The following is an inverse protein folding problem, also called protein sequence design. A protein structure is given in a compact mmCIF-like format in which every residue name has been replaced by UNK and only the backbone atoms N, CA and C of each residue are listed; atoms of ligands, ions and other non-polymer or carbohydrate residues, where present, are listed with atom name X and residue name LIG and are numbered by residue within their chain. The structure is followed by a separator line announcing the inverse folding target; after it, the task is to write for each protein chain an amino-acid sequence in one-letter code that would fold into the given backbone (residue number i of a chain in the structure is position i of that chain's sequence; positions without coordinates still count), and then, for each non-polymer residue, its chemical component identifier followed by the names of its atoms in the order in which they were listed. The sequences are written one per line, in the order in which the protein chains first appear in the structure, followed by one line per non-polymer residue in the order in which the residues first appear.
data_IF_325832931564
#
_entry.id   IF_325832931564
#
_cell.length_a   1.000
_cell.length_b   1.000
_cell.length_c   1.000
_cell.angle_alpha   90.00
_cell.angle_beta   90.00
_cell.angle_gamma   90.00
#
_symmetry.space_group_name_H-M   'P 1'
#
loop_
_entity.id
_entity.type
_entity.pdbx_description
1 polymer ?
#
# COMPACT_ATOMS: atom_id res chain seq x y z
N UNK A 1 1.97 -15.90 23.93
CA UNK A 1 3.39 -16.13 23.23
C UNK A 1 3.66 -15.01 22.04
N UNK A 2 3.96 -13.95 22.21
CA UNK A 2 4.63 -12.66 20.68
C UNK A 2 5.58 -12.89 20.29
N UNK A 3 6.65 -13.72 20.50
CA UNK A 3 7.85 -13.74 19.79
C UNK A 3 7.24 -14.51 18.51
N UNK A 4 8.39 -14.16 17.42
CA UNK A 4 8.81 -14.54 16.12
C UNK A 4 9.67 -15.78 16.20
N UNK A 5 8.94 -16.56 15.45
CA UNK A 5 10.21 -17.64 15.11
C UNK A 5 10.97 -17.61 13.76
N UNK A 6 12.02 -17.61 13.59
CA UNK A 6 13.59 -17.93 12.74
C UNK A 6 13.03 -19.09 11.94
N UNK A 7 12.42 -18.81 10.72
CA UNK A 7 11.96 -19.53 9.67
C UNK A 7 13.34 -20.81 9.54
N UNK A 8 14.77 -20.48 9.55
CA UNK A 8 15.78 -21.05 8.94
C UNK A 8 15.84 -22.31 10.48
N UNK A 9 15.68 -22.43 11.79
CA UNK A 9 15.23 -23.20 12.82
C UNK A 9 14.08 -24.06 12.29
N UNK A 10 13.55 -24.46 11.45
CA UNK A 10 12.52 -25.38 11.77
C UNK A 10 12.94 -26.46 11.45
N UNK A 11 12.59 -27.59 11.88
CA UNK A 11 12.48 -29.04 11.48
C UNK A 11 11.17 -30.10 11.48
N UNK A 12 10.80 -31.17 10.68
CA UNK A 12 9.81 -31.44 10.91
C UNK A 12 9.28 -31.87 12.18
N UNK A 13 10.18 -32.30 13.46
CA UNK A 13 9.89 -32.67 14.48
C UNK A 13 9.39 -31.14 15.41
N UNK A 14 10.15 -30.18 14.75
CA UNK A 14 9.69 -28.74 15.93
C UNK A 14 8.49 -28.55 15.53
N UNK A 15 8.55 -28.97 13.96
CA UNK A 15 7.05 -28.35 13.58
C UNK A 15 5.53 -29.26 13.87
N UNK A 16 5.89 -30.90 14.18
CA UNK A 16 5.02 -31.57 14.63
C UNK A 16 4.89 -30.84 16.81
N UNK A 17 6.05 -30.94 17.31
CA UNK A 17 5.79 -30.48 19.11
C UNK A 17 4.71 -29.31 18.54
N UNK A 18 5.42 -27.90 17.49
CA UNK A 18 4.50 -26.85 18.11
C UNK A 18 2.99 -27.11 17.38
N UNK A 19 2.59 -27.87 16.64
CA UNK A 19 1.33 -28.45 16.12
C UNK A 19 1.12 -29.05 17.76
N UNK A 20 0.89 -29.45 18.74
CA UNK A 20 0.54 -29.97 19.90
C UNK A 20 0.57 -28.66 20.66
N UNK A 21 0.75 -27.49 20.83
CA UNK A 21 0.25 -26.48 21.65
C UNK A 21 -0.45 -25.41 20.91
N UNK A 22 -1.11 -25.08 22.03
CA UNK A 22 -1.61 -24.15 21.19
C UNK A 22 -1.55 -22.77 21.49
N UNK A 23 -0.84 -22.66 20.78
CA UNK A 23 -0.44 -21.19 19.90
C UNK A 23 -0.85 -21.04 18.45
N UNK A 24 -1.81 -19.98 18.81
CA UNK A 24 -2.28 -19.34 17.17
C UNK A 24 -2.46 -17.81 17.63
N UNK A 25 -1.72 -17.08 16.50
CA UNK A 25 -1.76 -17.34 15.10
C UNK A 25 0.19 -17.91 15.62
N UNK A 26 0.93 -18.46 14.96
CA UNK A 26 2.00 -18.91 15.17
C UNK A 26 2.81 -18.15 14.38
N UNK A 27 3.97 -17.31 14.71
CA UNK A 27 4.42 -16.08 14.15
C UNK A 27 5.72 -16.69 13.49
N UNK A 28 5.98 -16.64 12.38
CA UNK A 28 7.16 -16.86 11.42
C UNK A 28 7.64 -15.71 10.71
N UNK A 29 9.02 -15.24 11.24
CA UNK A 29 9.64 -14.42 10.53
C UNK A 29 10.09 -14.57 8.71
N UNK A 30 9.69 -13.05 8.13
CA UNK A 30 9.84 -12.90 6.76
C UNK A 30 10.59 -11.71 6.26
N UNK A 31 11.57 -11.49 7.19
CA UNK A 31 12.32 -10.38 6.73
C UNK A 31 13.33 -10.18 5.40
N UNK A 32 13.26 -11.13 4.63
CA UNK A 32 14.31 -11.15 3.69
C UNK A 32 13.93 -12.19 2.45
N UNK A 33 14.06 -11.52 1.41
CA UNK A 33 13.45 -12.47 0.03
C UNK A 33 14.25 -13.78 0.09
N UNK A 34 15.64 -13.62 0.26
CA UNK A 34 16.19 -14.38 -0.07
C UNK A 34 16.15 -15.71 0.91
N UNK A 35 15.58 -15.60 2.29
CA UNK A 35 14.96 -16.82 2.95
C UNK A 35 13.84 -17.98 2.49
N UNK A 36 13.27 -17.08 1.20
CA UNK A 36 12.03 -17.54 0.84
C UNK A 36 11.63 -19.13 0.71
N UNK A 37 12.59 -19.95 0.53
CA UNK A 37 12.65 -21.14 0.31
C UNK A 37 12.14 -21.87 1.94
N UNK A 38 13.08 -21.22 2.39
CA UNK A 38 13.04 -21.73 3.93
C UNK A 38 11.51 -21.04 4.63
N UNK A 39 11.35 -20.31 4.48
CA UNK A 39 10.13 -19.52 4.78
C UNK A 39 9.21 -20.39 4.22
N UNK A 40 8.96 -21.08 3.39
CA UNK A 40 7.89 -22.07 2.46
C UNK A 40 7.95 -23.00 3.02
N UNK A 41 9.24 -24.02 2.76
CA UNK A 41 9.19 -25.28 3.68
C UNK A 41 8.74 -25.25 5.54
N UNK A 42 9.18 -24.08 6.13
CA UNK A 42 8.54 -23.66 7.39
C UNK A 42 6.74 -23.91 7.38
N UNK A 43 6.16 -23.04 6.94
CA UNK A 43 4.99 -22.95 6.59
C UNK A 43 4.28 -24.35 6.20
N UNK A 44 5.19 -25.16 5.24
CA UNK A 44 4.32 -26.36 4.59
C UNK A 44 4.73 -27.16 5.34
N UNK A 45 5.59 -27.72 6.29
CA UNK A 45 5.94 -28.65 7.75
C UNK A 45 5.15 -27.87 8.75
N UNK A 46 4.88 -26.53 9.31
CA UNK A 46 4.03 -26.63 10.22
C UNK A 46 2.09 -26.48 9.85
N UNK A 47 1.91 -26.39 8.59
CA UNK A 47 0.36 -27.14 8.01
C UNK A 47 0.33 -28.57 8.05
N UNK A 48 1.46 -29.29 7.66
CA UNK A 48 1.21 -30.70 7.45
C UNK A 48 1.19 -30.85 8.78
N UNK A 49 1.67 -30.17 10.06
CA UNK A 49 1.31 -30.52 11.58
C UNK A 49 0.02 -29.85 12.38
N UNK A 50 -0.60 -29.86 11.13
CA UNK A 50 -1.96 -29.26 10.97
C UNK A 50 -2.26 -27.66 11.87
N UNK A 51 -1.09 -27.06 11.79
CA UNK A 51 -1.25 -25.58 11.89
C UNK A 51 -2.07 -24.74 10.75
N UNK A 52 -2.94 -24.34 11.08
CA UNK A 52 -3.83 -23.15 10.11
C UNK A 52 -3.98 -21.86 10.03
N UNK A 53 -3.55 -20.95 11.06
CA UNK A 53 -3.23 -19.72 11.25
C UNK A 53 -1.91 -19.16 11.62
N UNK A 54 -1.44 -18.38 10.73
CA UNK A 54 0.21 -18.19 10.80
C UNK A 54 0.05 -16.65 10.87
N UNK A 55 0.78 -16.03 11.57
CA UNK A 55 1.34 -14.30 11.41
C UNK A 55 2.95 -14.14 11.19
N UNK A 56 2.91 -12.61 10.61
CA UNK A 56 4.30 -12.46 10.47
C UNK A 56 4.84 -11.18 10.28
N UNK A 57 5.86 -10.22 10.83
CA UNK A 57 6.08 -9.01 10.39
C UNK A 57 7.12 -9.19 8.66
N UNK A 58 6.82 -8.19 7.96
CA UNK A 58 7.67 -8.16 7.10
C UNK A 58 8.18 -6.68 7.18
N UNK A 59 9.56 -7.01 7.76
CA UNK A 59 10.83 -5.67 7.40
C UNK A 59 10.61 -4.66 6.26
N UNK A 60 10.49 -3.65 6.19
CA UNK A 60 10.60 -2.92 5.06
C UNK A 60 11.63 -1.28 5.30
N UNK A 61 11.77 -1.24 4.15
CA UNK A 61 13.06 0.58 4.33
C UNK A 61 14.18 0.32 5.01
N UNK A 62 14.58 -1.13 4.56
CA UNK A 62 16.14 -1.04 5.14
C UNK A 62 17.10 -1.14 3.90
N UNK A 63 17.70 -2.53 3.77
CA UNK A 63 18.85 -2.97 2.75
C UNK A 63 17.68 -3.72 1.19
N UNK A 64 16.83 -3.63 1.70
CA UNK A 64 15.53 -4.26 1.00
C UNK A 64 15.38 -3.48 -0.20
N UNK A 65 15.02 -3.88 -1.46
CA UNK A 65 14.19 -3.32 -2.68
C UNK A 65 12.59 -3.39 -2.28
N UNK A 66 11.75 -2.08 -2.65
CA UNK A 66 10.38 -1.84 -2.83
C UNK A 66 10.08 -3.75 -2.98
N UNK A 67 10.28 -4.30 -4.19
CA UNK A 67 10.09 -5.18 -4.68
C UNK A 67 10.52 -6.29 -4.04
N UNK A 68 10.86 -6.40 -3.54
CA UNK A 68 11.26 -7.44 -2.30
C UNK A 68 10.11 -7.67 -1.25
N UNK A 69 9.19 -6.44 -0.69
CA UNK A 69 8.17 -6.57 0.03
C UNK A 69 7.18 -6.74 -0.97
N UNK A 70 7.10 -6.68 -1.84
CA UNK A 70 5.63 -6.84 -2.81
C UNK A 70 5.71 -8.50 -2.96
N UNK A 71 6.92 -9.10 -3.04
CA UNK A 71 7.09 -10.43 -3.65
C UNK A 71 7.32 -11.15 -2.09
N UNK A 72 7.27 -11.05 -1.01
CA UNK A 72 7.27 -11.53 0.15
C UNK A 72 5.86 -11.59 0.67
N UNK A 73 4.83 -10.60 0.24
CA UNK A 73 3.33 -10.64 0.31
C UNK A 73 2.92 -11.18 -0.41
N UNK A 74 2.98 -11.16 -1.84
CA UNK A 74 2.42 -12.34 -2.89
C UNK A 74 2.72 -13.76 -2.64
N UNK A 75 3.98 -14.09 -1.57
CA UNK A 75 4.29 -15.35 -1.51
C UNK A 75 3.40 -15.80 -0.08
N UNK A 76 2.84 -15.15 0.69
CA UNK A 76 1.75 -14.92 1.41
C UNK A 76 0.62 -15.65 1.04
N UNK A 77 0.13 -14.47 0.20
CA UNK A 77 -1.01 -14.83 -0.52
C UNK A 77 -1.28 -16.03 -1.15
N UNK A 78 -0.35 -16.76 -2.00
CA UNK A 78 0.09 -17.71 -2.96
C UNK A 78 -0.26 -19.16 -1.88
N UNK A 79 0.56 -18.78 -0.86
CA UNK A 79 0.52 -20.04 0.12
C UNK A 79 -1.14 -19.94 0.88
N UNK A 80 -1.34 -18.63 1.23
CA UNK A 80 -3.21 -18.83 1.75
C UNK A 80 -3.61 -19.56 1.32
N UNK A 81 -3.99 -19.36 -0.44
CA UNK A 81 -5.19 -19.94 -1.55
C UNK A 81 -4.47 -21.54 -1.83
N UNK A 82 -3.06 -21.48 -1.62
CA UNK A 82 -2.32 -22.87 -1.93
C UNK A 82 -2.75 -24.25 -1.02
N UNK A 83 -2.84 -23.81 0.19
CA UNK A 83 -3.17 -24.55 1.43
C UNK A 83 -4.13 -24.59 1.88
N UNK A 84 -5.16 -23.40 1.67
CA UNK A 84 -6.11 -23.46 2.67
C UNK A 84 -6.18 -22.97 4.03
N UNK A 85 -4.93 -22.41 4.18
CA UNK A 85 -4.36 -21.53 5.65
C UNK A 85 -4.98 -19.96 5.53
N UNK A 86 -4.37 -19.18 6.72
CA UNK A 86 -4.48 -18.13 7.38
C UNK A 86 -3.25 -17.83 7.44
N UNK A 87 -2.36 -16.45 6.76
CA UNK A 87 -1.03 -15.92 7.00
C UNK A 87 -1.39 -14.02 7.12
N UNK A 88 -1.48 -14.21 8.16
CA UNK A 88 -1.54 -12.28 8.46
C UNK A 88 -0.37 -12.05 8.62
N UNK A 89 0.14 -10.91 7.33
CA UNK A 89 1.67 -9.74 7.40
C UNK A 89 0.92 -8.59 8.09
N UNK A 90 1.92 -8.15 8.66
CA UNK A 90 2.12 -6.76 9.28
C UNK A 90 3.48 -6.04 8.65
N UNK A 91 3.51 -5.95 7.47
CA UNK A 91 4.78 -4.36 6.72
C UNK A 91 4.96 -3.75 8.00
N UNK A 92 6.18 -3.69 8.55
CA UNK A 92 6.77 -2.90 9.43
C UNK A 92 8.10 -1.99 8.96
N UNK A 93 8.05 -0.90 8.54
CA UNK A 93 9.22 0.08 8.50
C UNK A 93 10.23 -0.12 9.32
N UNK A 94 11.32 -0.10 9.22
CA UNK A 94 12.42 -0.08 9.56
C UNK A 94 13.05 0.96 10.04
N UNK A 95 13.52 1.15 11.37
CA UNK A 95 14.34 2.20 11.64
C UNK A 95 15.14 1.99 12.88
N UNK A 96 16.46 2.08 12.76
CA UNK A 96 17.58 2.41 13.27
C UNK A 96 17.83 2.58 14.83
N UNK A 97 17.84 1.67 15.71
CA UNK A 97 17.08 1.24 16.99
C UNK A 97 18.51 2.41 17.89
N UNK A 98 20.18 1.61 17.28
CA UNK A 98 21.02 2.50 17.76
C UNK A 98 21.56 3.98 17.07
N UNK A 99 22.28 4.86 17.41
CA UNK A 99 23.25 5.94 16.52
C UNK A 99 23.84 5.36 15.98
N UNK A 100 24.41 5.26 14.67
CA UNK A 100 25.41 4.48 14.27
C UNK A 100 26.83 5.63 13.43
N UNK A 101 26.04 6.86 13.64
CA UNK A 101 26.95 7.95 13.24
C UNK A 101 26.79 9.16 14.38
N UNK A 102 27.64 10.23 14.47
CA UNK A 102 26.85 11.54 15.03
C UNK A 102 26.48 12.48 14.13
N UNK A 103 26.31 11.73 13.04
CA UNK A 103 25.23 12.46 11.85
C UNK A 103 23.85 11.99 12.18
N UNK A 104 23.53 10.94 13.18
CA UNK A 104 22.01 10.45 13.01
C UNK A 104 21.53 10.98 14.72
N UNK A 105 21.43 12.38 14.17
CA UNK A 105 20.17 12.84 15.07
C UNK A 105 19.01 12.82 15.39
N UNK A 106 18.54 11.72 16.00
CA UNK A 106 17.78 11.28 17.26
C UNK A 106 16.73 10.79 16.36
N UNK A 107 17.03 9.60 15.81
CA UNK A 107 15.96 8.52 15.32
C UNK A 107 14.26 8.06 15.94
N UNK A 108 14.97 8.17 17.27
CA UNK A 108 13.70 8.15 18.47
C UNK A 108 12.61 8.74 17.51
N UNK A 109 12.73 10.32 17.51
CA UNK A 109 12.11 11.41 17.15
C UNK A 109 11.31 11.49 16.08
N UNK A 110 12.42 11.53 15.21
CA UNK A 110 12.31 11.94 13.92
C UNK A 110 11.59 10.83 12.63
N UNK A 111 12.28 9.76 13.36
CA UNK A 111 11.32 8.76 12.60
C UNK A 111 11.75 8.66 10.71
N UNK A 112 12.77 9.58 10.15
CA UNK A 112 13.26 9.94 8.80
C UNK A 112 13.95 9.19 8.23
N UNK A 113 14.12 8.14 8.91
CA UNK A 113 15.10 7.25 8.34
C UNK A 113 14.63 6.13 6.68
N UNK A 114 15.69 6.56 5.53
CA UNK A 114 15.10 5.76 4.75
C UNK A 114 16.00 4.87 3.97
N UNK A 115 15.92 3.61 3.77
CA UNK A 115 16.45 2.62 3.37
C UNK A 115 17.20 3.32 2.09
N UNK A 116 18.19 2.19 1.92
CA UNK A 116 19.06 2.48 0.26
C UNK A 116 18.31 2.49 -0.71
N UNK A 117 17.35 1.65 -0.76
CA UNK A 117 16.20 1.48 -2.49
C UNK A 117 15.30 2.05 -1.66
N UNK A 118 14.83 3.09 -0.68
CA UNK A 118 13.82 3.25 -0.78
C UNK A 118 13.85 4.89 -0.75
N UNK A 119 12.82 5.53 -1.23
CA UNK A 119 12.21 7.33 -0.70
C UNK A 119 11.17 7.30 -0.19
N UNK A 120 11.03 8.85 0.11
CA UNK A 120 9.85 8.93 0.82
C UNK A 120 8.90 8.92 0.65
N UNK A 121 8.28 9.28 -0.30
CA UNK A 121 7.01 8.70 -1.93
C UNK A 121 6.53 7.48 -1.39
N UNK A 122 7.85 6.71 -1.79
CA UNK A 122 7.61 4.79 -2.14
C UNK A 122 6.79 4.18 -0.11
N UNK A 123 7.59 5.08 0.49
CA UNK A 123 7.42 4.60 1.83
C UNK A 123 5.96 5.18 2.47
N UNK A 124 5.78 6.62 1.85
CA UNK A 124 4.41 7.28 2.26
C UNK A 124 3.54 6.49 1.52
N UNK A 125 3.74 6.13 0.35
CA UNK A 125 2.43 4.89 -0.59
C UNK A 125 1.82 3.64 0.00
N UNK A 126 3.47 2.65 0.96
CA UNK A 126 2.84 1.68 1.73
C UNK A 126 2.12 2.13 2.88
N UNK A 127 2.24 3.23 3.74
CA UNK A 127 1.84 3.73 4.68
C UNK A 127 0.39 3.86 4.59
N UNK A 128 -0.10 4.57 3.35
CA UNK A 128 -1.53 4.83 2.98
C UNK A 128 -2.54 3.30 2.54
N UNK A 129 -1.81 2.29 2.03
CA UNK A 129 -2.09 1.35 1.93
C UNK A 129 -2.29 0.58 3.39
N UNK A 130 -1.42 0.59 4.50
CA UNK A 130 -1.67 -0.13 5.60
C UNK A 130 -2.60 1.29 6.48
N UNK A 131 -2.71 2.21 6.13
CA UNK A 131 -3.60 2.75 7.47
C UNK A 131 -5.15 2.58 6.83
N UNK A 132 -5.11 2.40 5.85
CA UNK A 132 -6.06 1.69 4.91
C UNK A 132 -7.13 0.41 5.30
N UNK A 133 -5.94 -0.47 5.62
CA UNK A 133 -5.54 -1.95 5.84
C UNK A 133 -5.57 -2.13 7.72
N UNK A 134 -5.54 -1.05 8.39
CA UNK A 134 -5.67 -0.49 9.78
C UNK A 134 -4.03 -1.94 10.04
N UNK A 135 -2.77 -1.47 9.31
CA UNK A 135 -1.72 -2.14 9.75
C UNK A 135 -1.82 -3.88 8.90
N UNK A 136 -2.58 -4.41 8.46
CA UNK A 136 -2.68 -5.90 8.05
C UNK A 136 -3.48 -5.67 6.97
N UNK A 137 -2.24 -6.93 6.04
CA UNK A 137 -2.08 -7.85 5.04
C UNK A 137 -3.13 -9.22 5.66
N UNK A 138 -4.23 -9.81 4.75
CA UNK A 138 -4.81 -10.88 5.57
C UNK A 138 -4.88 -11.10 4.00
N UNK A 139 -5.30 -13.00 3.88
CA UNK A 139 -5.79 -13.70 3.16
C UNK A 139 -6.42 -13.24 2.35
N UNK A 140 -6.14 -13.66 0.78
CA UNK A 140 -7.35 -13.31 -0.20
C UNK A 140 -6.80 -12.64 -1.46
N UNK A 141 -6.39 -13.23 -2.60
CA UNK A 141 -5.76 -12.79 -3.73
C UNK A 141 -6.57 -11.50 -4.26
N UNK A 142 -7.53 -11.71 -4.41
CA UNK A 142 -8.36 -10.11 -4.76
C UNK A 142 -8.10 -8.89 -3.95
N UNK A 143 -8.04 -9.19 -2.69
CA UNK A 143 -7.40 -8.19 -2.07
C UNK A 143 -6.04 -7.63 -2.18
N UNK A 144 -5.09 -8.34 -2.09
CA UNK A 144 -4.33 -8.40 -2.36
C UNK A 144 -3.69 -7.50 -3.51
N UNK A 145 -4.20 -8.28 -4.68
CA UNK A 145 -3.80 -7.39 -6.08
C UNK A 145 -4.77 -6.15 -6.23
N UNK A 146 -5.76 -5.51 -5.28
CA UNK A 146 -6.49 -4.71 -5.37
C UNK A 146 -5.85 -3.63 -4.35
N UNK A 147 -4.86 -3.57 -3.40
CA UNK A 147 -3.96 -2.95 -2.70
C UNK A 147 -2.98 -2.79 -2.89
N UNK A 148 -2.40 -3.13 -3.79
CA UNK A 148 -0.75 -3.77 -3.96
C UNK A 148 -0.26 -3.87 -5.77
N UNK A 149 -1.48 -3.79 -6.33
CA UNK A 149 -1.56 -4.41 -7.47
C UNK A 149 -1.47 -6.08 -8.16
N UNK A 150 -1.88 -6.27 -9.43
CA UNK A 150 -1.73 -7.58 -10.04
C UNK A 150 -0.27 -8.13 -10.35
N UNK A 151 0.72 -7.35 -10.55
CA UNK A 151 1.63 -7.80 -11.32
C UNK A 151 3.26 -6.57 -10.64
N UNK A 152 3.89 -6.28 -10.62
CA UNK A 152 4.98 -5.50 -10.37
C UNK A 152 5.09 -4.71 -11.09
N UNK A 153 4.44 -4.27 -12.34
CA UNK A 153 3.77 -2.83 -13.10
C UNK A 153 3.24 -2.27 -12.48
N UNK A 154 1.93 -2.62 -12.30
CA UNK A 154 1.14 -2.14 -11.07
C UNK A 154 1.28 -1.75 -9.71
N UNK A 155 2.10 -2.33 -9.00
CA UNK A 155 3.10 -2.22 -7.99
C UNK A 155 3.58 -1.09 -8.13
N UNK A 156 4.72 -0.83 -8.85
CA UNK A 156 5.39 0.58 -9.35
C UNK A 156 4.62 1.51 -9.47
N UNK A 157 3.11 1.55 -10.34
CA UNK A 157 2.59 2.50 -10.41
C UNK A 157 2.09 2.90 -8.92
N UNK A 158 1.52 1.89 -8.04
CA UNK A 158 0.93 2.39 -6.67
C UNK A 158 1.95 3.19 -5.89
N UNK A 159 3.30 2.72 -5.72
CA UNK A 159 4.16 3.60 -5.41
C UNK A 159 4.57 5.10 -6.07
N UNK A 160 4.04 5.33 -6.81
CA UNK A 160 4.13 6.66 -7.59
C UNK A 160 3.12 7.38 -6.90
N UNK A 161 2.35 6.88 -7.22
CA UNK A 161 0.53 7.71 -7.03
C UNK A 161 0.11 8.32 -5.84
N UNK A 162 -0.31 9.43 -5.77
CA UNK A 162 -0.73 10.36 -4.70
C UNK A 162 -1.62 9.99 -3.64
N UNK A 163 -0.95 10.07 -1.93
CA UNK A 163 -1.45 9.60 -1.14
C UNK A 163 -2.50 9.25 -0.82
N UNK A 164 -3.45 10.96 -1.41
CA UNK A 164 -5.17 10.85 -1.55
C UNK A 164 -5.88 9.47 -2.15
N UNK A 165 -4.64 9.78 -3.39
CA UNK A 165 -5.28 8.62 -4.52
C UNK A 165 -5.70 7.49 -3.81
N UNK A 166 -4.67 7.33 -3.14
CA UNK A 166 -4.42 5.41 -2.64
C UNK A 166 -5.02 4.97 -1.49
N UNK A 167 -5.44 6.53 -0.43
CA UNK A 167 -6.75 6.24 0.55
C UNK A 167 -8.00 6.34 -0.16
N UNK A 168 -8.25 7.09 -0.98
CA UNK A 168 -9.32 7.14 -1.40
C UNK A 168 -9.91 6.39 -2.77
N UNK A 169 -8.78 5.13 -3.08
CA UNK A 169 -8.55 4.72 -4.47
C UNK A 169 -10.18 4.99 -5.09
N UNK A 170 -10.83 4.01 -5.01
CA UNK A 170 -12.50 4.15 -5.43
C UNK A 170 -12.93 4.77 -5.92
N UNK A 171 -12.73 5.99 -5.09
CA UNK A 171 -13.64 7.22 -5.33
C UNK A 171 -12.57 8.20 -6.70
N UNK A 172 -11.33 7.87 -6.44
CA UNK A 172 -10.99 8.83 -8.28
C UNK A 172 -10.49 7.85 -9.12
N UNK A 173 -10.92 6.25 -8.85
CA UNK A 173 -11.10 5.71 -10.11
C UNK A 173 -12.74 5.76 -10.81
N UNK A 174 -13.43 5.98 -9.61
CA UNK A 174 -14.89 5.94 -10.34
C UNK A 174 -15.32 7.18 -10.75
N UNK A 175 -14.22 8.69 -10.76
CA UNK A 175 -14.17 9.62 -11.44
C UNK A 175 -14.22 9.53 -12.44
N UNK A 176 -12.93 8.56 -13.00
CA UNK A 176 -12.54 8.59 -14.25
C UNK A 176 -13.75 7.24 -14.63
N UNK A 177 -14.62 6.57 -13.75
CA UNK A 177 -15.69 5.99 -15.12
C UNK A 177 -16.52 6.25 -15.88
N UNK A 178 -16.76 5.62 -17.06
CA UNK A 178 -18.37 6.43 -17.34
C UNK A 178 -19.55 6.55 -16.07
N UNK A 179 -19.62 5.47 -15.62
CA UNK A 179 -20.86 6.33 -14.44
C UNK A 179 -20.27 7.40 -13.39
N UNK A 180 -18.98 7.52 -13.14
CA UNK A 180 -18.75 8.38 -12.51
C UNK A 180 -18.77 9.99 -12.88
N UNK A 181 -18.30 9.85 -14.27
CA UNK A 181 -18.21 11.22 -15.24
C UNK A 181 -19.44 11.85 -15.63
N UNK A 182 -20.67 10.49 -15.73
CA UNK A 182 -22.26 11.22 -16.14
C UNK A 182 -22.67 11.65 -14.65
N UNK A 183 -22.45 10.63 -13.51
CA UNK A 183 -23.00 11.22 -12.06
C UNK A 183 -22.17 12.65 -12.43
N UNK A 184 -21.39 12.74 -12.03
CA UNK A 184 -20.47 14.47 -11.81
C UNK A 184 -21.44 15.02 -12.85
N UNK A 185 -21.26 14.96 -14.00
CA UNK A 185 -21.95 16.15 -14.89
C UNK A 185 -23.39 16.21 -14.44
N UNK A 186 -24.26 15.12 -13.95
CA UNK A 186 -25.83 15.72 -13.60
C UNK A 186 -25.36 16.46 -11.90
N UNK A 187 -24.93 16.14 -11.03
CA UNK A 187 -24.96 16.32 -9.73
C UNK A 187 -24.08 18.06 -9.97
N UNK A 188 -22.99 18.18 -10.61
CA UNK A 188 -22.02 19.34 -11.05
C UNK A 188 -22.47 20.09 -11.75
N UNK A 189 -23.14 19.54 -12.40
CA UNK A 189 -22.83 20.43 -14.27
C UNK A 189 -21.71 20.15 -15.11
N UNK A 190 -20.63 19.89 -14.33
CA UNK A 190 -19.28 19.40 -14.77
C UNK A 190 -18.66 18.20 -15.05
N UNK A 191 -17.50 17.61 -15.58
CA UNK A 191 -17.08 16.17 -15.30
C UNK A 191 -15.91 16.77 -14.08
N UNK A 192 -15.83 15.62 -13.42
CA UNK A 192 -14.46 15.53 -12.25
C UNK A 192 -13.70 14.55 -12.95
N UNK A 193 -13.61 13.93 -14.06
CA UNK A 193 -12.53 13.06 -14.66
C UNK A 193 -11.19 13.67 -14.56
N UNK A 194 -10.62 14.94 -15.13
CA UNK A 194 -9.55 15.49 -14.66
C UNK A 194 -8.85 15.28 -13.22
N UNK A 195 -9.49 14.63 -12.30
CA UNK A 195 -9.06 13.85 -11.39
C UNK A 195 -8.71 13.30 -10.96
N UNK A 196 -9.52 12.17 -12.12
CA UNK A 196 -9.27 10.56 -11.74
C UNK A 196 -7.55 9.88 -11.57
N UNK A 197 -7.01 8.87 -11.31
CA UNK A 197 -6.22 8.26 -11.37
C UNK A 197 -6.06 7.74 -12.87
N UNK A 198 -6.66 7.43 -13.78
CA UNK A 198 -6.38 7.70 -15.68
C UNK A 198 -5.94 8.86 -15.45
N UNK A 199 -6.61 10.00 -15.20
CA UNK A 199 -6.06 11.30 -15.96
C UNK A 199 -4.74 11.54 -14.74
N UNK A 200 -4.68 11.25 -13.63
CA UNK A 200 -3.17 11.47 -13.02
C UNK A 200 -1.90 10.31 -13.89
N UNK A 201 -2.52 9.03 -14.14
CA UNK A 201 -1.36 8.30 -14.68
C UNK A 201 -1.34 8.09 -16.08
N UNK A 202 -2.50 9.03 -16.91
CA UNK A 202 -2.17 9.59 -18.21
C UNK A 202 -0.81 11.06 -17.94
N UNK A 203 -1.05 11.98 -17.38
CA UNK A 203 -0.30 13.04 -17.01
C UNK A 203 1.13 12.25 -16.29
N UNK A 204 1.47 11.53 -15.89
CA UNK A 204 2.51 11.19 -15.35
C UNK A 204 3.19 10.33 -16.68
N UNK A 205 2.95 9.75 -17.30
CA UNK A 205 3.13 8.90 -18.26
C UNK A 205 3.60 9.88 -19.91
N UNK A 206 2.69 11.16 -19.81
CA UNK A 206 2.92 12.13 -20.60
C UNK A 206 4.50 12.95 -20.46
N UNK A 207 4.40 13.54 -18.82
CA UNK A 207 5.78 13.77 -18.59
C UNK A 207 6.89 12.71 -18.64
N UNK A 208 6.89 11.95 -18.58
CA UNK A 208 7.89 11.01 -19.16
C UNK A 208 7.96 10.71 -19.97
N UNK A 209 7.44 10.90 -21.16
CA UNK A 209 7.71 11.02 -22.37
C UNK A 209 8.27 11.96 -23.27
N UNK A 210 7.37 13.37 -22.71
CA UNK A 210 7.87 14.29 -23.78
C UNK A 210 8.32 15.42 -22.83
N UNK A 211 9.05 15.29 -21.59
CA UNK A 211 10.45 16.05 -20.94
C UNK A 211 11.87 15.32 -21.52
N UNK A 212 12.97 16.27 -20.97
CA UNK A 212 13.97 15.72 -21.50
C UNK A 212 14.34 14.87 -20.00
N UNK A 213 15.28 14.25 -20.28
CA UNK A 213 15.84 12.89 -19.51
C UNK A 213 15.82 14.17 -18.02
N UNK A 214 16.79 14.48 -18.22
CA UNK A 214 17.29 16.08 -16.53
C UNK A 214 16.14 16.65 -16.25
N UNK A 215 15.12 17.12 -16.86
CA UNK A 215 13.73 17.47 -16.57
C UNK A 215 13.04 16.40 -15.64
N UNK A 216 12.68 15.25 -16.53
CA UNK A 216 11.78 13.97 -15.71
C UNK A 216 12.79 13.46 -14.56
N UNK A 217 14.09 13.73 -14.58
CA UNK A 217 15.03 13.54 -13.02
C UNK A 217 15.12 14.38 -11.82
N UNK A 218 14.59 15.92 -12.66
CA UNK A 218 14.28 16.34 -11.53
C UNK A 218 12.44 16.67 -10.91
N UNK A 219 11.83 16.78 -11.51
CA UNK A 219 10.42 16.42 -11.62
C UNK A 219 10.40 15.05 -10.60
N UNK A 220 10.70 14.09 -11.14
CA UNK A 220 10.93 12.46 -10.15
C UNK A 220 11.63 12.52 -8.63
N UNK A 221 12.68 13.42 -8.76
CA UNK A 221 12.95 13.96 -7.72
C UNK A 221 12.28 14.58 -6.25
N UNK A 222 11.31 15.35 -7.02
CA UNK A 222 10.93 16.25 -6.40
C UNK A 222 9.48 15.56 -5.64
N UNK A 223 9.08 14.42 -6.33
CA UNK A 223 7.77 13.44 -6.25
C UNK A 223 8.13 12.82 -4.93
N UNK A 224 9.60 12.14 -5.18
CA UNK A 224 10.34 11.37 -4.35
C UNK A 224 10.78 11.58 -3.05
N UNK A 225 11.25 13.00 -3.12
CA UNK A 225 11.12 13.67 -1.57
C UNK A 225 9.87 13.96 -0.84
N UNK A 226 8.97 13.92 -1.71
CA UNK A 226 7.49 14.00 -0.81
C UNK A 226 7.36 15.05 0.23
N UNK A 227 8.31 16.24 -0.58
CA UNK A 227 7.49 18.08 0.14
C UNK A 227 7.54 18.48 -1.29
N UNK A 228 6.04 19.00 -1.22
CA UNK A 228 5.43 19.63 -2.57
C UNK A 228 5.69 21.33 -2.15
N UNK A 229 6.75 21.45 -0.84
CA UNK A 229 7.44 22.85 -0.83
C UNK A 229 8.23 23.57 -2.34
N UNK A 230 7.85 24.84 -2.89
CA UNK A 230 8.61 25.49 -4.01
C UNK A 230 8.42 24.67 -5.32
N UNK A 231 6.86 24.24 -5.18
CA UNK A 231 6.40 23.48 -6.55
C UNK A 231 5.91 24.67 -7.98
N UNK A 232 6.21 26.07 -7.28
CA UNK A 232 5.97 27.46 -7.94
C UNK A 232 7.72 27.35 -8.72
N UNK A 233 8.78 26.72 -8.65
CA UNK A 233 9.81 26.81 -9.51
C UNK A 233 9.35 26.04 -10.71
N UNK A 234 8.68 25.43 -11.10
CA UNK A 234 7.62 24.74 -12.21
C UNK A 234 6.81 25.27 -13.01
N UNK A 235 7.78 25.78 -14.18
CA UNK A 235 6.27 26.64 -15.30
C UNK A 235 6.12 25.74 -16.26
N UNK A 236 7.05 24.67 -16.32
CA UNK A 236 6.15 23.80 -17.51
C UNK A 236 4.40 23.56 -16.79
N UNK A 237 3.40 23.63 -17.95
CA UNK A 237 2.11 23.59 -17.65
C UNK A 237 1.78 22.23 -17.66
N UNK A 238 2.40 21.29 -17.94
CA UNK A 238 1.95 19.34 -17.63
C UNK A 238 2.56 19.09 -16.78
N UNK A 239 4.07 19.32 -16.09
CA UNK A 239 4.52 19.04 -14.89
C UNK A 239 3.94 20.05 -13.54
N UNK A 240 3.22 21.32 -13.91
CA UNK A 240 2.56 21.68 -12.97
C UNK A 240 0.82 20.87 -12.91
N UNK A 241 0.66 20.61 -13.92
CA UNK A 241 -0.63 19.98 -13.46
C UNK A 241 -0.65 18.30 -13.07
N UNK A 242 0.66 18.15 -13.21
CA UNK A 242 1.20 16.26 -12.82
C UNK A 242 1.56 16.77 -11.27
N UNK A 243 2.03 17.48 -10.72
CA UNK A 243 2.21 17.92 -9.63
C UNK A 243 1.10 18.67 -8.71
N UNK A 244 0.29 18.87 -9.66
CA UNK A 244 -0.81 19.04 -8.69
C UNK A 244 -1.67 17.74 -8.00
N UNK A 245 -2.03 16.88 -8.61
CA UNK A 245 -2.46 15.66 -8.29
C UNK A 245 -1.84 15.31 -6.64
N UNK A 246 -0.85 15.44 -6.46
CA UNK A 246 -0.04 15.29 -5.26
C UNK A 246 -0.40 16.31 -3.95
N UNK A 247 -0.61 17.62 -4.49
CA UNK A 247 -1.19 18.62 -3.56
C UNK A 247 -2.29 18.92 -3.00
N UNK A 248 -3.31 18.10 -3.77
CA UNK A 248 -5.26 17.54 -3.74
C UNK A 248 -5.48 16.27 -3.21
N UNK A 249 -6.72 17.33 -1.93
CA UNK A 249 -7.11 16.29 -1.34
C UNK A 249 -8.70 16.00 -1.87
N UNK A 250 -9.43 14.68 -1.62
CA UNK A 250 -10.48 14.61 -1.77
C UNK A 250 -11.62 15.98 -1.44
N UNK A 251 -11.46 16.83 -0.48
CA UNK A 251 -12.05 17.69 0.12
C UNK A 251 -11.90 19.13 -0.52
N UNK A 252 -10.36 19.13 -1.71
CA UNK A 252 -9.92 20.39 -2.33
C UNK A 252 -10.67 20.00 -3.49
N UNK A 253 -10.88 19.17 -4.12
CA UNK A 253 -11.72 18.80 -5.36
C UNK A 253 -13.64 19.22 -5.54
N UNK A 254 -13.48 19.01 -3.94
CA UNK A 254 -15.32 19.27 -4.25
C UNK A 254 -15.51 20.32 -3.53
N UNK A 255 -16.05 21.43 -4.36
CA UNK A 255 -16.20 23.20 -3.72
C UNK A 255 -16.94 23.15 -2.17
N UNK A 256 -17.83 22.57 -2.16
CA UNK A 256 -18.96 22.39 -0.90
C UNK A 256 -19.21 20.78 -0.42
N UNK A 257 -19.65 20.69 0.93
CA UNK A 257 -20.10 19.59 1.72
C UNK A 257 -21.04 18.82 1.64
N UNK A 258 -21.72 19.96 0.91
CA UNK A 258 -23.01 19.21 0.23
C UNK A 258 -22.96 18.64 -1.37
N UNK A 259 -22.06 18.72 -1.99
CA UNK A 259 -21.36 18.23 -3.51
C UNK A 259 -20.76 16.96 -2.86
N UNK A 260 -20.29 17.26 -2.08
CA UNK A 260 -19.16 15.97 -1.42
C UNK A 260 -20.45 14.94 -0.56
N UNK A 261 -21.39 15.36 0.01
CA UNK A 261 -22.15 14.51 0.02
C UNK A 261 -23.10 13.71 -0.62
N UNK A 262 -23.49 14.38 -1.72
CA UNK A 262 -24.08 13.64 -2.74
C UNK A 262 -23.64 13.28 -3.69
N UNK A 263 -21.86 13.11 -4.28
CA UNK A 263 -20.97 13.01 -5.02
C UNK A 263 -21.14 11.23 -3.88
N UNK A 264 -20.86 11.59 -2.83
CA UNK A 264 -20.72 10.59 -1.55
C UNK A 264 -21.73 9.14 -1.37
N UNK A 265 -22.94 9.78 -1.27
CA UNK A 265 -23.97 8.99 -1.42
C UNK A 265 -24.44 8.07 -2.97
N UNK A 266 -23.93 8.52 -4.08
CA UNK A 266 -23.90 7.95 -5.44
C UNK A 266 -22.82 7.60 -5.71
N UNK A 267 -21.95 7.47 -4.84
CA UNK A 267 -20.39 6.32 -4.74
C UNK A 267 -20.96 4.92 -4.07
N UNK A 268 -21.56 5.27 -2.66
CA UNK A 268 -21.98 4.22 -1.51
C UNK A 268 -23.09 3.83 -2.50
N UNK A 269 -23.93 4.10 -2.89
CA UNK A 269 -24.97 3.06 -3.93
C UNK A 269 -24.30 2.02 -4.90
N UNK A 270 -23.59 2.61 -5.66
CA UNK A 270 -22.88 1.42 -6.79
C UNK A 270 -21.56 1.47 -6.02
N UNK A 271 -21.79 0.73 -4.81
CA UNK A 271 -20.31 0.29 -3.97
C UNK A 271 -19.48 -0.69 -5.49
N UNK A 272 -18.65 -0.49 -5.74
CA UNK A 272 -17.48 -1.55 -6.73
C UNK A 272 -17.29 -2.59 -4.97
N UNK A 273 -17.03 -3.68 -6.17
CA UNK A 273 -16.24 -5.03 -4.90
C UNK A 273 -15.78 -4.64 -3.85
N UNK A 274 -15.32 -3.62 -3.83
CA UNK A 274 -14.25 -3.37 -2.00
C UNK A 274 -14.92 -2.46 -1.53
N UNK A 275 -16.04 -1.37 -1.87
CA UNK A 275 -16.49 -0.81 -0.89
C UNK A 275 -17.53 -2.10 0.06
N UNK A 276 -18.01 -2.73 -0.39
CA UNK A 276 -18.15 -3.99 0.18
C UNK A 276 -16.85 -4.92 1.07
N UNK A 277 -16.05 -4.27 1.56
CA UNK A 277 -14.91 -4.62 1.91
C UNK A 277 -14.29 -3.95 3.12
N UNK A 278 -14.45 -2.81 2.51
CA UNK A 278 -14.29 -1.60 3.53
C UNK A 278 -15.52 -1.50 4.69
N UNK A 279 -16.72 -1.66 3.86
CA UNK A 279 -18.09 -1.20 4.88
C UNK A 279 -18.16 -2.76 5.47
N UNK A 280 -17.61 -2.78 6.28
CA UNK A 280 -18.02 -3.25 8.00
C UNK A 280 -19.43 -2.21 8.24
N UNK A 281 -20.36 -2.71 7.92
CA UNK A 281 -21.67 -2.21 8.07
C UNK A 281 -21.47 -1.62 9.79
N UNK A 282 -21.35 -0.40 10.26
CA UNK A 282 -21.61 -0.35 11.66
C UNK A 282 -22.81 -0.52 12.01
N UNK A 283 -23.28 -1.79 12.65
CA UNK A 283 -24.22 -2.04 12.90
C UNK A 283 -24.44 -1.24 14.14
N UNK A 284 -25.65 -0.67 14.02
CA UNK A 284 -26.38 0.66 14.66
C UNK A 284 -26.85 -0.20 15.78
N UNK A 285 -25.98 -0.06 16.73
CA UNK A 285 -26.96 -0.05 18.06
C UNK A 285 -27.29 0.43 18.68
N UNK A 286 -28.57 0.13 18.23
CA UNK A 286 -29.52 0.81 18.42
C UNK A 286 -30.15 0.50 19.89
N UNK A 287 -29.63 1.38 21.04
CA UNK A 287 -30.82 1.06 22.23
C UNK A 287 -30.71 -0.35 22.96
#
# INVERSE_FOLDING_TARGET
FNQVLDSRLFTQEKSYLLGKVAIRPVRIAFDDIRTEKKYCDAITMCKNAGIRDFSNYLLYNFKDHPDDLYHRLRINVELCDKYGISIYSFPMKFHPIRKTSEMDKDYSHNRDYIGLHWNRKYIRAIQAVLNSTKGKIGRGTSFFKKAFGENIEEYHKLLEMPESMIIYRYFFEWLGSDIGIAKAKEILGHSLEEFSTQSWWKTYTECEKLLSENEWQEVKKFIHDNNFEGVERFTNPLVMKLLSFYNKSRKSILVSETELNKMKKEYDEHPTLEAKRYGRKRKNVSE
#
